data_IF_892240074882
#
_entry.id   IF_892240074882
#
_cell.length_a   1.000
_cell.length_b   1.000
_cell.length_c   1.000
_cell.angle_alpha   90.00
_cell.angle_beta   90.00
_cell.angle_gamma   90.00
#
_symmetry.space_group_name_H-M   'P 1'
#
loop_
_entity.id
_entity.type
_entity.pdbx_description
1 polymer ?
#
# COMPACT_ATOMS: atom_id res chain seq x y z
N UNK A 1 -13.83 -1.70 -11.61
CA UNK A 1 -12.38 -1.45 -12.27
C UNK A 1 -11.50 -1.47 -10.44
N UNK A 2 -10.11 -2.35 -11.51
CA UNK A 2 -9.08 -2.87 -10.53
C UNK A 2 -7.89 -1.88 -10.37
N UNK A 3 -6.92 -2.07 -9.46
CA UNK A 3 -5.90 -1.19 -8.97
C UNK A 3 -4.79 -1.87 -8.58
N UNK A 4 -3.88 -1.69 -9.28
CA UNK A 4 -2.21 -2.12 -8.84
C UNK A 4 -2.03 -1.30 -7.63
N UNK A 5 -1.65 -1.55 -6.37
CA UNK A 5 -0.82 -0.92 -5.55
C UNK A 5 0.42 -0.91 -5.91
N UNK A 6 1.18 0.10 -5.74
CA UNK A 6 2.21 0.20 -6.02
C UNK A 6 2.78 1.19 -4.66
N UNK A 7 3.78 0.82 -3.92
CA UNK A 7 4.95 1.50 -3.09
C UNK A 7 6.59 1.72 -3.38
N UNK A 8 6.87 3.02 -2.97
CA UNK A 8 8.03 3.21 -3.00
C UNK A 8 8.70 2.71 -1.33
N UNK A 9 9.70 2.05 -1.47
CA UNK A 9 10.08 1.08 -0.55
C UNK A 9 11.34 1.98 0.13
N UNK A 10 11.77 3.23 -1.02
CA UNK A 10 13.23 3.84 -0.23
C UNK A 10 12.34 5.16 0.44
N UNK A 11 11.57 5.19 0.12
CA UNK A 11 11.05 6.71 0.74
C UNK A 11 10.19 6.55 2.05
N UNK A 12 9.54 4.96 2.20
CA UNK A 12 9.37 4.22 3.70
C UNK A 12 9.84 4.53 4.61
N UNK A 13 8.96 5.11 5.73
CA UNK A 13 9.94 5.60 7.22
C UNK A 13 9.23 5.10 8.54
N UNK A 14 8.39 3.46 8.22
CA UNK A 14 7.93 2.64 9.24
C UNK A 14 6.65 3.88 9.90
N UNK A 15 6.33 4.15 9.26
CA UNK A 15 4.84 4.90 10.22
C UNK A 15 3.68 4.12 10.62
N UNK A 16 3.61 3.01 9.35
CA UNK A 16 2.66 1.74 9.97
C UNK A 16 0.95 2.19 9.75
N UNK A 17 0.55 3.46 9.08
CA UNK A 17 -0.48 3.95 8.79
C UNK A 17 -1.09 3.43 7.86
N UNK A 18 -0.08 2.39 6.86
CA UNK A 18 -1.02 1.22 6.01
C UNK A 18 -1.58 0.32 6.30
N UNK A 19 -1.07 -0.21 7.28
CA UNK A 19 -1.78 -1.21 8.03
C UNK A 19 -2.76 -0.88 8.91
N UNK A 20 -2.91 0.32 9.25
CA UNK A 20 -3.88 0.42 10.37
C UNK A 20 -5.07 0.78 9.42
N UNK A 21 -5.32 1.45 8.40
CA UNK A 21 -5.77 1.54 7.34
C UNK A 21 -6.53 0.46 6.31
N UNK A 22 -5.45 -0.42 6.04
CA UNK A 22 -5.82 -1.31 5.25
C UNK A 22 -4.78 -2.58 5.26
N UNK A 23 -5.34 -3.57 6.31
CA UNK A 23 -4.51 -4.49 6.77
C UNK A 23 -4.58 -5.47 5.99
N UNK A 24 -5.75 -5.78 5.43
CA UNK A 24 -6.04 -6.81 4.14
C UNK A 24 -5.38 -6.29 2.75
N UNK A 25 -4.45 -5.07 3.04
CA UNK A 25 -3.77 -4.54 1.65
C UNK A 25 -2.45 -4.78 1.57
N UNK A 26 -1.79 -4.34 2.79
CA UNK A 26 -0.53 -3.88 3.83
C UNK A 26 0.11 -4.85 4.69
N UNK A 27 0.64 -5.15 4.84
CA UNK A 27 1.79 -5.44 5.72
C UNK A 27 3.19 -5.06 5.87
N UNK A 28 3.43 -4.55 7.43
CA UNK A 28 4.85 -4.35 7.91
C UNK A 28 5.83 -5.69 7.72
N UNK A 29 7.17 -4.98 7.49
CA UNK A 29 8.21 -6.55 7.81
C UNK A 29 9.58 -6.00 7.90
N UNK A 30 10.09 -6.37 8.89
CA UNK A 30 11.55 -5.60 9.65
C UNK A 30 12.44 -6.70 8.60
N UNK A 31 13.17 -6.16 7.69
CA UNK A 31 13.98 -6.40 6.69
C UNK A 31 15.34 -6.17 7.19
N UNK A 32 15.38 -6.32 8.56
CA UNK A 32 16.74 -5.42 8.94
C UNK A 32 17.18 -4.09 8.30
N UNK A 33 16.43 -3.29 7.88
CA UNK A 33 16.51 -1.78 7.38
C UNK A 33 16.49 -1.22 8.90
N UNK A 34 16.69 0.56 8.29
CA UNK A 34 16.78 0.91 9.42
C UNK A 34 15.40 1.18 10.30
N UNK A 35 14.46 1.39 9.17
CA UNK A 35 12.76 1.55 9.79
C UNK A 35 12.43 0.04 9.08
N UNK A 36 10.90 -0.87 9.68
CA UNK A 36 10.02 -1.09 9.27
C UNK A 36 9.84 -1.04 7.98
N UNK A 37 9.39 -1.93 7.47
CA UNK A 37 9.02 -1.26 5.69
C UNK A 37 7.93 -2.05 5.19
N UNK A 38 7.11 -1.09 5.14
CA UNK A 38 5.39 -1.85 4.42
C UNK A 38 6.18 -2.37 2.83
N UNK A 39 4.84 -3.89 2.79
CA UNK A 39 4.83 -4.87 2.46
C UNK A 39 3.71 -5.03 1.16
N UNK A 40 3.08 -5.16 0.21
CA UNK A 40 1.98 -5.27 -0.23
C UNK A 40 1.50 -6.55 -0.55
N UNK A 41 0.58 -6.92 0.61
CA UNK A 41 -0.12 -8.58 0.42
C UNK A 41 -0.97 -8.60 -0.45
N UNK A 42 -1.79 -7.53 -1.04
CA UNK A 42 -2.79 -7.65 -2.39
C UNK A 42 -2.26 -6.30 -3.09
N UNK A 43 -1.64 -7.28 -4.49
CA UNK A 43 -1.08 -6.02 -5.68
C UNK A 43 -2.05 -5.35 -6.13
N UNK A 44 -3.59 -6.43 -6.51
CA UNK A 44 -4.58 -5.99 -7.12
C UNK A 44 -5.59 -5.67 -6.32
N UNK A 45 -6.38 -4.34 -5.95
CA UNK A 45 -7.26 -4.02 -5.36
C UNK A 45 -8.56 -3.12 -5.79
N UNK A 46 -9.98 -3.56 -5.70
CA UNK A 46 -10.68 -3.50 -5.56
C UNK A 46 -12.22 -3.31 -4.94
N UNK A 47 -13.14 -2.68 -5.83
CA UNK A 47 -14.07 -2.59 -4.32
C UNK A 47 -13.87 -1.86 -3.04
N UNK A 48 -14.14 -2.57 -1.99
CA UNK A 48 -14.02 -2.43 -0.42
C UNK A 48 -12.58 -1.99 -0.07
N UNK A 49 -11.41 -2.87 -0.68
CA UNK A 49 -10.28 -3.19 -0.68
C UNK A 49 -9.80 -1.77 -1.46
N UNK A 50 -10.12 -1.25 -2.88
CA UNK A 50 -9.49 -0.22 -3.22
C UNK A 50 -9.51 1.16 -2.69
N UNK A 51 -10.64 1.46 -1.61
CA UNK A 51 -10.98 2.47 -0.59
C UNK A 51 -10.22 2.52 0.35
N UNK A 52 -10.15 1.16 0.77
CA UNK A 52 -9.53 1.19 2.09
C UNK A 52 -7.85 1.37 1.53
N UNK A 53 -7.68 1.08 0.70
CA UNK A 53 -6.35 1.40 0.01
C UNK A 53 -5.76 2.69 -0.23
N UNK A 54 -6.86 3.37 -0.61
CA UNK A 54 -7.36 4.84 -0.76
C UNK A 54 -6.72 5.51 0.27
N UNK A 55 -7.29 4.92 1.46
CA UNK A 55 -7.18 6.10 2.70
C UNK A 55 -5.78 5.75 3.40
N UNK A 56 -5.52 4.62 3.15
CA UNK A 56 -4.22 4.05 3.46
C UNK A 56 -2.80 4.90 2.67
N UNK A 57 -3.03 5.48 1.68
CA UNK A 57 -2.51 6.40 0.37
C UNK A 57 -2.41 7.83 0.84
N UNK A 58 -3.77 8.25 1.37
CA UNK A 58 -4.01 9.30 1.94
C UNK A 58 -3.53 9.91 3.24
N UNK A 59 -3.08 8.35 4.09
CA UNK A 59 -2.40 8.82 5.68
C UNK A 59 -1.12 8.69 5.62
N UNK A 60 -0.72 8.37 4.42
CA UNK A 60 0.52 7.98 4.40
C UNK A 60 1.56 9.51 4.15
N UNK A 61 2.52 9.56 5.21
CA UNK A 61 3.08 11.20 5.54
C UNK A 61 3.64 11.63 4.04
N UNK A 62 4.94 10.46 3.90
CA UNK A 62 5.52 10.46 2.91
C UNK A 62 4.93 10.15 1.47
N UNK A 63 3.97 10.09 1.12
CA UNK A 63 3.11 9.84 -0.16
C UNK A 63 3.28 8.64 -1.10
N UNK A 64 3.91 7.21 -0.41
CA UNK A 64 4.81 6.74 -1.03
C UNK A 64 4.05 5.76 -1.42
N UNK A 65 2.51 5.99 -1.39
CA UNK A 65 1.75 4.28 -1.74
C UNK A 65 1.19 5.37 -3.14
N UNK A 66 0.75 4.49 -4.13
CA UNK A 66 0.19 5.19 -5.22
C UNK A 66 -0.78 3.71 -5.37
N UNK A 67 -2.23 3.90 -6.31
CA UNK A 67 -2.94 3.13 -7.31
C UNK A 67 -2.73 4.06 -8.29
N UNK A 68 -2.39 2.47 -8.74
CA UNK A 68 -2.59 2.60 -10.66
C UNK A 68 -4.19 1.86 -11.20
N UNK A 69 -5.07 2.60 -12.54
CA UNK A 69 -5.15 1.14 -13.23
C UNK A 69 -4.24 0.42 -13.84
N UNK A 70 -5.19 -0.90 -13.43
CA UNK A 70 -4.83 -2.09 -14.22
C UNK A 70 -6.01 -2.47 -15.80
N UNK A 71 -5.61 -2.53 -16.69
CA UNK A 71 -5.99 -3.14 -17.97
C UNK A 71 -6.74 -4.79 -17.68
N UNK A 72 -7.78 -5.05 -17.55
CA UNK A 72 -7.95 -6.43 -17.79
C UNK A 72 -7.17 -7.09 -18.88
N UNK A 73 -6.44 -7.17 -19.33
CA UNK A 73 -5.63 -8.41 -20.30
C UNK A 73 -6.86 -9.03 -20.51
N UNK A 74 -7.71 -9.72 -21.68
CA UNK A 74 -8.32 -10.80 -21.46
C UNK A 74 -7.15 -12.15 -22.22
#
# INVERSE_FOLDING_TARGET
MRYRVCVDKDLCQGHSMCIAEAPDVFSVSDQGQIYDTVEVISEIVDGESYEKARLAMAACPNGVISLQPVEDEE
#
